data_IF_712216080092
#
_entry.id   IF_712216080092
#
_cell.length_a   1.000
_cell.length_b   1.000
_cell.length_c   1.000
_cell.angle_alpha   90.00
_cell.angle_beta   90.00
_cell.angle_gamma   90.00
#
_symmetry.space_group_name_H-M   'P 1'
#
loop_
_entity.id
_entity.type
_entity.pdbx_description
1 polymer ?
2 non-polymer ?
3 non-polymer ?
4 water ?
#
# COMPACT_ATOMS: atom_id res chain seq x y z
N UNK A 29 8.53 2.82 -12.15
CA UNK A 29 9.56 2.87 -11.10
C UNK A 29 10.30 1.54 -10.95
N UNK A 30 10.62 1.15 -9.71
CA UNK A 30 11.38 -0.07 -9.47
C UNK A 30 10.99 -0.78 -8.19
N UNK A 31 11.39 -2.04 -8.08
CA UNK A 31 10.97 -2.92 -7.00
C UNK A 31 12.10 -3.05 -5.97
N UNK A 32 11.75 -3.15 -4.69
CA UNK A 32 12.75 -3.32 -3.65
C UNK A 32 13.43 -4.68 -3.76
N UNK A 33 14.60 -4.82 -3.16
CA UNK A 33 15.42 -6.03 -3.35
C UNK A 33 15.05 -7.19 -2.42
N UNK A 34 14.01 -7.02 -1.60
CA UNK A 34 13.44 -8.11 -0.79
C UNK A 34 11.99 -7.80 -0.39
N UNK A 35 11.25 -8.81 0.05
CA UNK A 35 9.90 -8.63 0.59
C UNK A 35 9.84 -7.69 1.80
N UNK A 36 10.86 -7.75 2.65
CA UNK A 36 10.99 -6.81 3.76
C UNK A 36 11.00 -5.37 3.26
N UNK A 37 11.90 -5.13 2.31
CA UNK A 37 12.08 -3.82 1.70
C UNK A 37 10.82 -3.39 0.96
N UNK A 38 10.21 -4.34 0.28
CA UNK A 38 9.04 -4.03 -0.51
C UNK A 38 7.94 -3.62 0.43
N UNK A 39 7.76 -4.40 1.47
CA UNK A 39 6.73 -4.13 2.44
C UNK A 39 6.88 -2.74 3.04
N UNK A 40 8.09 -2.41 3.49
CA UNK A 40 8.32 -1.09 4.06
C UNK A 40 8.04 0.03 3.02
N UNK A 41 8.60 -0.13 1.82
CA UNK A 41 8.31 0.80 0.71
C UNK A 41 6.80 0.93 0.51
N UNK A 42 6.14 -0.22 0.46
CA UNK A 42 4.72 -0.26 0.14
C UNK A 42 3.94 0.52 1.16
N UNK A 43 4.08 0.17 2.45
CA UNK A 43 3.22 0.80 3.44
C UNK A 43 3.60 2.26 3.66
N UNK A 44 4.88 2.58 3.54
CA UNK A 44 5.31 3.97 3.67
C UNK A 44 4.87 4.84 2.49
N UNK A 45 4.68 4.23 1.33
CA UNK A 45 4.08 4.91 0.17
C UNK A 45 2.56 5.07 0.20
N UNK A 46 1.83 4.14 0.83
CA UNK A 46 0.37 4.15 0.74
C UNK A 46 -0.22 4.96 1.87
N UNK A 47 0.66 5.48 2.72
CA UNK A 47 0.22 6.09 3.96
C UNK A 47 1.01 7.35 4.27
N UNK A 48 0.31 8.41 4.62
CA UNK A 48 0.95 9.61 5.09
C UNK A 48 1.83 9.28 6.29
N UNK A 49 1.21 8.85 7.39
CA UNK A 49 1.91 8.62 8.64
C UNK A 49 2.01 7.12 8.95
N UNK A 50 3.22 6.63 9.10
CA UNK A 50 3.39 5.24 9.50
C UNK A 50 4.30 5.13 10.71
N UNK A 51 3.87 4.32 11.66
CA UNK A 51 4.63 4.06 12.87
C UNK A 51 4.93 2.57 12.90
N UNK A 52 6.19 2.22 12.73
CA UNK A 52 6.62 0.86 13.04
C UNK A 52 6.90 0.79 14.53
N UNK A 53 6.22 -0.11 15.22
CA UNK A 53 6.04 0.00 16.65
C UNK A 53 6.16 -1.35 17.37
N UNK A 54 6.26 -1.31 18.69
CA UNK A 54 5.97 -2.49 19.50
C UNK A 54 4.88 -2.15 20.51
N UNK A 55 3.99 -3.09 20.75
CA UNK A 55 2.87 -2.91 21.68
C UNK A 55 3.34 -2.66 23.10
N UNK A 56 4.52 -3.21 23.42
CA UNK A 56 5.14 -3.03 24.73
C UNK A 56 6.07 -1.80 24.82
N UNK A 57 6.17 -0.98 23.78
CA UNK A 57 7.10 0.14 23.82
C UNK A 57 6.49 1.52 24.12
N UNK A 58 6.81 2.10 25.29
CA UNK A 58 6.31 3.41 25.76
C UNK A 58 6.63 4.59 24.82
N UNK A 59 7.78 4.57 24.15
CA UNK A 59 8.06 5.60 23.18
C UNK A 59 7.07 5.55 21.99
N UNK A 60 6.61 4.34 21.65
CA UNK A 60 5.54 4.15 20.65
C UNK A 60 4.19 4.66 21.14
N UNK A 61 3.89 4.43 22.41
CA UNK A 61 2.65 4.98 22.97
C UNK A 61 2.73 6.50 22.96
N UNK A 62 3.90 7.05 23.28
CA UNK A 62 4.07 8.50 23.21
C UNK A 62 3.81 9.06 21.78
N UNK A 63 4.55 8.54 20.80
CA UNK A 63 4.36 8.94 19.40
C UNK A 63 2.89 8.80 18.90
N UNK A 64 2.29 7.62 19.11
CA UNK A 64 0.87 7.45 18.80
C UNK A 64 0.06 8.55 19.46
N UNK A 65 0.39 8.83 20.72
CA UNK A 65 -0.28 9.87 21.47
C UNK A 65 -0.25 11.23 20.82
N UNK A 66 0.93 11.67 20.39
CA UNK A 66 0.94 12.99 19.75
C UNK A 66 0.10 12.95 18.47
N UNK A 67 0.16 11.84 17.74
CA UNK A 67 -0.70 11.82 16.55
C UNK A 67 -2.19 11.86 16.87
N UNK A 68 -2.65 11.13 17.87
CA UNK A 68 -4.03 11.27 18.31
C UNK A 68 -4.31 12.72 18.72
N UNK A 69 -3.34 13.33 19.37
CA UNK A 69 -3.52 14.72 19.76
C UNK A 69 -3.82 15.57 18.53
N UNK A 70 -3.02 15.43 17.49
CA UNK A 70 -3.21 16.21 16.26
C UNK A 70 -4.50 15.87 15.49
N UNK A 71 -5.06 14.69 15.74
CA UNK A 71 -6.19 14.20 14.96
C UNK A 71 -5.80 13.64 13.60
N UNK A 72 -4.56 13.15 13.48
CA UNK A 72 -4.10 12.48 12.26
C UNK A 72 -4.25 10.96 12.43
N UNK A 73 -4.92 10.30 11.52
CA UNK A 73 -4.96 8.84 11.58
C UNK A 73 -3.68 8.32 10.93
N UNK A 74 -3.17 7.18 11.40
CA UNK A 74 -1.90 6.70 10.93
C UNK A 74 -1.96 5.19 10.82
N UNK A 75 -0.98 4.61 10.15
CA UNK A 75 -0.87 3.17 10.03
C UNK A 75 0.14 2.66 11.04
N UNK A 76 -0.25 1.65 11.80
CA UNK A 76 0.67 1.03 12.74
C UNK A 76 1.04 -0.38 12.30
N UNK A 77 2.32 -0.69 12.35
CA UNK A 77 2.78 -2.05 12.20
C UNK A 77 3.40 -2.51 13.51
N UNK A 78 2.72 -3.37 14.25
CA UNK A 78 3.32 -3.83 15.47
C UNK A 78 4.34 -4.93 15.15
N UNK A 79 5.62 -4.66 15.38
CA UNK A 79 6.66 -5.59 14.96
C UNK A 79 6.73 -6.82 15.83
N UNK A 80 6.11 -6.76 16.99
CA UNK A 80 6.17 -7.88 17.93
C UNK A 80 5.02 -8.83 17.68
N UNK A 81 4.07 -8.38 16.86
CA UNK A 81 2.93 -9.20 16.44
C UNK A 81 3.15 -9.77 15.06
N UNK A 82 4.26 -9.40 14.44
CA UNK A 82 4.57 -9.79 13.07
C UNK A 82 5.58 -10.93 13.08
N UNK A 83 5.34 -11.97 12.30
CA UNK A 83 6.22 -13.13 12.30
C UNK A 83 7.61 -12.77 11.83
N UNK A 84 7.66 -11.74 10.99
CA UNK A 84 8.89 -11.19 10.48
C UNK A 84 9.42 -9.92 11.18
N UNK A 85 8.92 -9.64 12.37
CA UNK A 85 9.31 -8.46 13.12
C UNK A 85 10.80 -8.17 13.15
N UNK A 86 11.61 -9.20 13.39
CA UNK A 86 13.06 -9.03 13.48
C UNK A 86 13.68 -8.62 12.12
N UNK A 87 13.27 -9.29 11.05
CA UNK A 87 13.72 -8.91 9.71
C UNK A 87 13.30 -7.47 9.35
N UNK A 88 12.11 -7.07 9.79
CA UNK A 88 11.63 -5.74 9.49
C UNK A 88 12.48 -4.75 10.27
N UNK A 89 12.75 -5.08 11.52
CA UNK A 89 13.63 -4.27 12.35
C UNK A 89 14.99 -4.09 11.66
N UNK A 90 15.56 -5.18 11.15
CA UNK A 90 16.80 -5.08 10.35
C UNK A 90 16.64 -4.13 9.15
N UNK A 91 15.58 -4.29 8.36
CA UNK A 91 15.37 -3.41 7.21
C UNK A 91 15.27 -1.95 7.63
N UNK A 92 14.55 -1.68 8.72
CA UNK A 92 14.38 -0.32 9.18
C UNK A 92 15.71 0.23 9.64
N UNK A 93 16.54 -0.64 10.22
CA UNK A 93 17.89 -0.23 10.56
C UNK A 93 18.65 0.19 9.28
N UNK A 94 18.64 -0.63 8.24
CA UNK A 94 19.34 -0.25 7.00
C UNK A 94 18.80 1.06 6.38
N UNK A 95 17.47 1.21 6.31
CA UNK A 95 16.89 2.46 5.80
C UNK A 95 17.14 3.69 6.65
N UNK A 96 16.86 3.61 7.95
CA UNK A 96 16.84 4.81 8.79
C UNK A 96 18.04 5.06 9.70
N UNK A 97 19.01 4.15 9.72
CA UNK A 97 20.13 4.24 10.65
C UNK A 97 19.91 3.96 12.14
N UNK A 98 18.76 3.40 12.52
CA UNK A 98 18.52 3.00 13.90
C UNK A 98 17.54 1.83 13.93
N UNK A 99 17.71 0.87 14.83
CA UNK A 99 16.78 -0.26 14.88
C UNK A 99 15.65 -0.07 15.88
N UNK A 100 15.76 0.96 16.72
CA UNK A 100 14.81 1.18 17.81
C UNK A 100 13.43 1.56 17.27
N UNK A 101 12.41 1.10 17.97
CA UNK A 101 11.05 1.57 17.73
C UNK A 101 10.72 2.71 18.69
N UNK A 102 9.80 3.60 18.30
CA UNK A 102 9.12 3.58 17.01
C UNK A 102 10.02 4.13 15.90
N UNK A 103 9.81 3.68 14.66
CA UNK A 103 10.33 4.35 13.48
C UNK A 103 9.15 5.05 12.84
N UNK A 104 9.16 6.38 12.85
CA UNK A 104 8.03 7.17 12.38
C UNK A 104 8.28 7.80 11.02
N UNK A 105 7.34 7.59 10.10
CA UNK A 105 7.46 8.04 8.73
C UNK A 105 6.30 8.98 8.43
N UNK A 106 6.59 10.18 7.96
CA UNK A 106 5.57 11.09 7.44
C UNK A 106 5.87 11.38 5.97
N UNK A 107 4.89 11.11 5.10
CA UNK A 107 5.04 11.37 3.67
C UNK A 107 6.26 10.68 3.03
N UNK A 108 6.45 9.40 3.32
CA UNK A 108 7.57 8.66 2.76
C UNK A 108 8.91 8.91 3.42
N UNK A 109 8.99 9.88 4.32
CA UNK A 109 10.26 10.24 4.96
C UNK A 109 10.28 9.84 6.43
N UNK A 110 11.35 9.18 6.87
CA UNK A 110 11.46 8.87 8.30
C UNK A 110 11.83 10.11 9.07
N UNK A 111 11.03 10.46 10.07
CA UNK A 111 11.37 11.59 10.93
C UNK A 111 12.09 11.17 12.20
N UNK A 112 12.42 9.88 12.34
CA UNK A 112 13.05 9.37 13.54
C UNK A 112 12.09 8.67 14.48
N UNK A 113 12.37 8.70 15.79
CA UNK A 113 11.58 8.00 16.78
C UNK A 113 10.57 8.84 17.56
N UNK A 114 10.36 8.49 18.83
CA UNK A 114 9.32 9.11 19.62
C UNK A 114 9.67 10.50 20.09
N UNK A 115 10.91 10.69 20.54
CA UNK A 115 11.36 12.01 20.96
C UNK A 115 11.32 12.97 19.81
N UNK A 116 11.68 12.50 18.60
CA UNK A 116 11.63 13.37 17.42
C UNK A 116 10.18 13.77 17.15
N UNK A 117 9.27 12.81 17.19
CA UNK A 117 7.86 13.10 17.02
C UNK A 117 7.39 14.15 18.03
N UNK A 118 7.65 13.87 19.31
CA UNK A 118 7.24 14.76 20.38
C UNK A 118 7.84 16.16 20.19
N UNK A 119 9.14 16.21 19.93
CA UNK A 119 9.88 17.46 19.86
C UNK A 119 9.49 18.30 18.65
N UNK A 120 9.36 17.65 17.49
CA UNK A 120 8.84 18.34 16.33
C UNK A 120 7.49 18.93 16.66
N UNK A 121 6.62 18.13 17.30
CA UNK A 121 5.30 18.64 17.58
C UNK A 121 5.39 19.86 18.46
N UNK A 122 6.12 19.77 19.56
CA UNK A 122 6.26 20.92 20.45
C UNK A 122 6.74 22.19 19.72
N UNK A 123 7.53 22.03 18.68
CA UNK A 123 8.07 23.16 17.92
C UNK A 123 7.11 23.56 16.79
N UNK A 124 5.93 22.94 16.76
CA UNK A 124 4.96 23.14 15.69
C UNK A 124 5.50 22.85 14.31
N UNK A 125 6.50 21.99 14.22
CA UNK A 125 7.06 21.59 12.94
C UNK A 125 6.42 20.32 12.32
N UNK A 126 5.59 19.62 13.08
CA UNK A 126 5.07 18.34 12.64
C UNK A 126 3.84 18.42 11.73
N UNK A 127 2.91 19.29 12.10
CA UNK A 127 1.65 19.43 11.39
C UNK A 127 1.92 19.82 9.96
N UNK A 128 2.87 20.73 9.73
CA UNK A 128 3.27 21.05 8.37
C UNK A 128 3.78 19.83 7.58
N UNK A 129 4.60 18.99 8.18
CA UNK A 129 5.07 17.78 7.52
C UNK A 129 3.89 16.96 7.08
N UNK A 130 2.94 16.80 8.00
CA UNK A 130 1.73 16.06 7.67
C UNK A 130 0.94 16.74 6.54
N UNK A 131 0.94 18.06 6.55
CA UNK A 131 0.20 18.81 5.54
C UNK A 131 0.79 18.72 4.13
N UNK A 132 2.04 18.28 4.01
CA UNK A 132 2.65 18.05 2.70
C UNK A 132 2.18 16.75 2.04
N UNK A 133 1.43 15.92 2.76
CA UNK A 133 0.95 14.69 2.17
C UNK A 133 -0.12 14.99 1.15
N UNK A 134 -0.05 14.34 -0.01
CA UNK A 134 -1.02 14.61 -1.06
C UNK A 134 -2.42 14.44 -0.48
N UNK A 135 -3.38 15.22 -0.99
CA UNK A 135 -4.76 15.24 -0.49
C UNK A 135 -5.51 13.97 -0.87
N UNK A 136 -6.63 13.70 -0.21
CA UNK A 136 -7.46 12.55 -0.54
C UNK A 136 -7.83 12.45 -2.02
N UNK A 137 -8.17 13.56 -2.66
CA UNK A 137 -8.75 13.48 -3.99
C UNK A 137 -7.72 13.12 -5.05
N UNK A 138 -6.43 13.12 -4.68
CA UNK A 138 -5.33 12.86 -5.62
C UNK A 138 -4.69 11.47 -5.51
N UNK B 30 3.56 -12.37 8.75
CA UNK B 30 3.45 -13.10 7.50
C UNK B 30 3.87 -12.30 6.28
N UNK B 31 5.11 -12.51 5.84
CA UNK B 31 5.68 -11.82 4.69
C UNK B 31 5.77 -12.79 3.50
N UNK B 32 5.66 -12.27 2.29
CA UNK B 32 5.78 -13.09 1.10
C UNK B 32 7.23 -13.51 0.93
N UNK B 33 7.48 -14.33 -0.10
CA UNK B 33 8.80 -14.92 -0.35
C UNK B 33 9.62 -14.18 -1.42
N UNK B 34 9.04 -13.14 -2.00
CA UNK B 34 9.70 -12.38 -3.06
C UNK B 34 9.25 -10.93 -2.98
N UNK B 35 9.99 -10.04 -3.61
CA UNK B 35 9.59 -8.63 -3.63
C UNK B 35 8.36 -8.46 -4.52
N UNK B 36 8.37 -9.11 -5.68
CA UNK B 36 7.22 -9.10 -6.59
C UNK B 36 5.97 -9.52 -5.84
N UNK B 37 6.07 -10.67 -5.16
CA UNK B 37 4.95 -11.24 -4.45
C UNK B 37 4.44 -10.29 -3.41
N UNK B 38 5.37 -9.67 -2.70
CA UNK B 38 5.02 -8.73 -1.63
C UNK B 38 4.33 -7.52 -2.25
N UNK B 39 4.86 -7.01 -3.34
CA UNK B 39 4.28 -5.83 -3.96
C UNK B 39 2.84 -6.09 -4.39
N UNK B 40 2.63 -7.18 -5.12
CA UNK B 40 1.28 -7.54 -5.53
C UNK B 40 0.41 -7.66 -4.29
N UNK B 41 0.87 -8.44 -3.33
CA UNK B 41 0.15 -8.66 -2.10
C UNK B 41 -0.32 -7.33 -1.49
N UNK B 42 0.63 -6.43 -1.26
CA UNK B 42 0.31 -5.14 -0.65
C UNK B 42 -0.66 -4.34 -1.49
N UNK B 43 -0.31 -4.16 -2.76
CA UNK B 43 -1.05 -3.25 -3.63
C UNK B 43 -2.50 -3.71 -3.67
N UNK B 44 -2.70 -5.01 -3.81
CA UNK B 44 -4.05 -5.58 -3.81
C UNK B 44 -4.73 -5.46 -2.45
N UNK B 45 -3.96 -5.62 -1.38
CA UNK B 45 -4.49 -5.52 -0.02
C UNK B 45 -4.89 -4.10 0.41
N UNK B 46 -4.20 -3.09 -0.13
CA UNK B 46 -4.46 -1.71 0.30
C UNK B 46 -5.44 -0.90 -0.55
N UNK B 47 -5.95 -1.50 -1.62
CA UNK B 47 -6.87 -0.80 -2.50
C UNK B 47 -8.10 -1.65 -2.76
N UNK B 48 -9.26 -1.02 -2.95
CA UNK B 48 -10.45 -1.79 -3.22
C UNK B 48 -10.43 -2.37 -4.62
N UNK B 49 -10.14 -1.51 -5.60
CA UNK B 49 -10.04 -1.98 -6.98
C UNK B 49 -8.64 -1.78 -7.51
N UNK B 50 -8.06 -2.84 -8.08
CA UNK B 50 -6.74 -2.71 -8.72
C UNK B 50 -6.74 -3.25 -10.13
N UNK B 51 -6.04 -2.56 -11.01
CA UNK B 51 -5.85 -3.01 -12.38
C UNK B 51 -4.37 -3.03 -12.74
N UNK B 52 -3.84 -4.22 -12.98
CA UNK B 52 -2.50 -4.33 -13.56
C UNK B 52 -2.71 -4.32 -15.07
N UNK B 53 -2.17 -3.30 -15.72
CA UNK B 53 -2.54 -3.01 -17.09
C UNK B 53 -1.34 -2.66 -17.94
N UNK B 54 -1.59 -2.29 -19.20
CA UNK B 54 -0.58 -1.72 -20.09
C UNK B 54 -1.16 -0.47 -20.75
N UNK B 55 -0.31 0.51 -21.00
CA UNK B 55 -0.76 1.73 -21.65
C UNK B 55 -1.18 1.43 -23.09
N UNK B 56 -0.55 0.40 -23.66
CA UNK B 56 -0.77 0.03 -25.04
C UNK B 56 -2.05 -0.80 -25.22
N UNK B 57 -2.35 -1.63 -24.23
CA UNK B 57 -3.44 -2.58 -24.32
C UNK B 57 -4.83 -1.93 -24.27
N UNK B 58 -5.68 -2.23 -25.27
CA UNK B 58 -7.06 -1.76 -25.40
C UNK B 58 -8.04 -2.41 -24.43
N UNK B 59 -7.74 -3.66 -24.05
CA UNK B 59 -8.55 -4.34 -23.05
C UNK B 59 -8.47 -3.61 -21.69
N UNK B 60 -7.26 -3.16 -21.34
CA UNK B 60 -7.09 -2.35 -20.14
C UNK B 60 -7.93 -1.08 -20.23
N UNK B 61 -7.87 -0.39 -21.37
CA UNK B 61 -8.70 0.78 -21.59
C UNK B 61 -10.16 0.43 -21.34
N UNK B 62 -10.57 -0.73 -21.82
CA UNK B 62 -11.93 -1.20 -21.56
C UNK B 62 -12.21 -1.25 -20.04
N UNK B 63 -11.36 -1.98 -19.34
CA UNK B 63 -11.54 -2.18 -17.89
C UNK B 63 -11.64 -0.87 -17.11
N UNK B 64 -10.65 0.00 -17.36
CA UNK B 64 -10.69 1.33 -16.77
C UNK B 64 -12.02 1.95 -17.13
N UNK B 65 -12.41 1.79 -18.39
CA UNK B 65 -13.65 2.34 -18.88
C UNK B 65 -14.89 1.97 -18.08
N UNK B 66 -15.08 0.67 -17.84
CA UNK B 66 -16.24 0.30 -17.02
C UNK B 66 -16.12 0.85 -15.60
N UNK B 67 -14.92 0.77 -15.02
CA UNK B 67 -14.79 1.34 -13.68
C UNK B 67 -15.03 2.84 -13.70
N UNK B 68 -14.66 3.47 -14.80
CA UNK B 68 -14.84 4.90 -14.93
C UNK B 68 -16.32 5.17 -14.93
N UNK B 69 -17.05 4.37 -15.71
CA UNK B 69 -18.49 4.58 -15.85
C UNK B 69 -19.25 4.30 -14.56
N UNK B 70 -18.79 3.34 -13.75
CA UNK B 70 -19.48 3.11 -12.46
C UNK B 70 -19.12 4.13 -11.35
N UNK B 71 -18.12 4.98 -11.60
CA UNK B 71 -17.75 6.02 -10.66
C UNK B 71 -16.74 5.59 -9.61
N UNK B 72 -16.05 4.48 -9.90
CA UNK B 72 -15.13 3.89 -8.96
C UNK B 72 -13.68 4.30 -9.22
N UNK B 73 -13.01 4.76 -8.17
CA UNK B 73 -11.57 4.97 -8.24
C UNK B 73 -10.84 3.64 -8.04
N UNK B 74 -9.68 3.51 -8.66
CA UNK B 74 -8.92 2.27 -8.68
C UNK B 74 -7.43 2.56 -8.84
N UNK B 75 -6.59 1.61 -8.47
CA UNK B 75 -5.16 1.76 -8.59
C UNK B 75 -4.70 1.07 -9.85
N UNK B 76 -3.90 1.74 -10.65
CA UNK B 76 -3.37 1.15 -11.87
C UNK B 76 -1.88 0.89 -11.73
N UNK B 77 -1.46 -0.34 -12.00
CA UNK B 77 -0.03 -0.60 -12.18
C UNK B 77 0.24 -0.84 -13.67
N UNK B 78 0.96 0.09 -14.30
CA UNK B 78 1.30 -0.04 -15.72
C UNK B 78 2.60 -0.81 -15.84
N UNK B 79 2.52 -2.04 -16.33
CA UNK B 79 3.66 -2.97 -16.32
C UNK B 79 4.70 -2.66 -17.39
N UNK B 80 4.28 -1.95 -18.43
CA UNK B 80 5.19 -1.57 -19.50
C UNK B 80 6.04 -0.37 -19.05
N UNK B 81 5.47 0.46 -18.18
CA UNK B 81 6.17 1.63 -17.63
C UNK B 81 6.98 1.27 -16.39
N UNK B 82 6.98 -0.01 -16.02
CA UNK B 82 7.61 -0.48 -14.79
C UNK B 82 8.81 -1.34 -15.13
N UNK B 83 9.94 -1.05 -14.47
CA UNK B 83 11.20 -1.74 -14.68
C UNK B 83 11.10 -3.26 -14.51
N UNK B 84 10.33 -3.68 -13.51
CA UNK B 84 10.17 -5.09 -13.16
C UNK B 84 8.91 -5.76 -13.76
N UNK B 85 8.24 -5.08 -14.67
CA UNK B 85 6.98 -5.56 -15.23
C UNK B 85 6.92 -7.01 -15.70
N UNK B 86 8.01 -7.51 -16.28
CA UNK B 86 8.02 -8.89 -16.74
C UNK B 86 7.91 -9.85 -15.57
N UNK B 87 8.76 -9.66 -14.56
CA UNK B 87 8.76 -10.56 -13.41
C UNK B 87 7.41 -10.44 -12.70
N UNK B 88 6.85 -9.23 -12.73
CA UNK B 88 5.54 -8.99 -12.14
C UNK B 88 4.47 -9.78 -12.86
N UNK B 89 4.55 -9.79 -14.19
CA UNK B 89 3.63 -10.59 -15.01
C UNK B 89 3.78 -12.08 -14.67
N UNK B 90 5.01 -12.55 -14.62
CA UNK B 90 5.24 -13.94 -14.21
C UNK B 90 4.49 -14.19 -12.90
N UNK B 91 4.69 -13.30 -11.92
CA UNK B 91 4.03 -13.42 -10.61
C UNK B 91 2.51 -13.42 -10.74
N UNK B 92 2.00 -12.48 -11.52
CA UNK B 92 0.56 -12.34 -11.69
C UNK B 92 0.00 -13.61 -12.28
N UNK B 93 0.73 -14.21 -13.22
CA UNK B 93 0.31 -15.48 -13.80
C UNK B 93 0.29 -16.55 -12.72
N UNK B 94 1.41 -16.73 -12.02
CA UNK B 94 1.46 -17.73 -10.96
C UNK B 94 0.27 -17.55 -10.03
N UNK B 95 -0.16 -16.31 -9.82
CA UNK B 95 -1.33 -16.08 -8.97
C UNK B 95 -2.66 -16.45 -9.61
N UNK B 96 -3.02 -15.74 -10.68
CA UNK B 96 -4.39 -15.79 -11.19
C UNK B 96 -4.68 -16.90 -12.21
N UNK B 97 -3.64 -17.51 -12.76
CA UNK B 97 -3.82 -18.58 -13.72
C UNK B 97 -3.60 -18.16 -15.16
N UNK B 98 -3.50 -16.86 -15.38
CA UNK B 98 -3.28 -16.33 -16.72
C UNK B 98 -2.31 -15.15 -16.67
N UNK B 99 -1.57 -14.94 -17.75
CA UNK B 99 -0.57 -13.85 -17.79
C UNK B 99 -1.02 -12.56 -18.53
N UNK B 100 -2.25 -12.53 -19.04
CA UNK B 100 -2.70 -11.41 -19.86
C UNK B 100 -3.07 -10.17 -19.02
N UNK B 101 -3.07 -9.00 -19.65
CA UNK B 101 -3.53 -7.78 -19.00
C UNK B 101 -4.81 -7.33 -19.66
N UNK B 102 -5.66 -6.61 -18.91
CA UNK B 102 -5.49 -6.32 -17.48
C UNK B 102 -5.58 -7.56 -16.61
N UNK B 103 -5.03 -7.48 -15.42
CA UNK B 103 -5.41 -8.40 -14.36
C UNK B 103 -6.03 -7.56 -13.28
N UNK B 104 -7.29 -7.86 -13.02
CA UNK B 104 -8.15 -6.97 -12.25
C UNK B 104 -8.56 -7.61 -10.93
N UNK B 105 -8.28 -6.91 -9.84
CA UNK B 105 -8.67 -7.37 -8.52
C UNK B 105 -9.73 -6.45 -7.93
N UNK B 106 -10.72 -7.03 -7.28
CA UNK B 106 -11.62 -6.27 -6.42
C UNK B 106 -11.70 -6.93 -5.05
N UNK B 107 -11.59 -6.14 -4.00
CA UNK B 107 -11.65 -6.68 -2.65
C UNK B 107 -10.65 -7.83 -2.49
N UNK B 108 -9.44 -7.64 -2.98
CA UNK B 108 -8.39 -8.62 -2.76
C UNK B 108 -8.44 -9.83 -3.68
N UNK B 109 -9.50 -9.97 -4.46
CA UNK B 109 -9.68 -11.17 -5.29
C UNK B 109 -9.68 -10.81 -6.78
N UNK B 110 -8.96 -11.59 -7.58
CA UNK B 110 -8.89 -11.33 -9.02
C UNK B 110 -10.13 -11.81 -9.75
N UNK B 111 -10.66 -10.96 -10.62
CA UNK B 111 -11.81 -11.31 -11.48
C UNK B 111 -11.43 -11.69 -12.91
N UNK B 112 -10.13 -11.76 -13.20
CA UNK B 112 -9.66 -11.97 -14.55
C UNK B 112 -9.34 -10.71 -15.32
N UNK B 113 -9.56 -10.73 -16.64
CA UNK B 113 -9.22 -9.61 -17.51
C UNK B 113 -10.37 -8.63 -17.76
N UNK B 114 -10.24 -7.86 -18.84
CA UNK B 114 -11.16 -6.77 -19.15
C UNK B 114 -12.53 -7.19 -19.65
N UNK B 115 -12.56 -8.14 -20.60
CA UNK B 115 -13.84 -8.66 -21.10
C UNK B 115 -14.64 -9.18 -19.91
N UNK B 116 -13.94 -9.89 -19.01
CA UNK B 116 -14.50 -10.38 -17.75
C UNK B 116 -15.19 -9.25 -16.97
N UNK B 117 -14.47 -8.14 -16.81
CA UNK B 117 -14.98 -6.98 -16.12
C UNK B 117 -16.23 -6.41 -16.80
N UNK B 118 -16.16 -6.15 -18.09
CA UNK B 118 -17.31 -5.62 -18.80
C UNK B 118 -18.49 -6.57 -18.64
N UNK B 119 -18.26 -7.85 -18.95
CA UNK B 119 -19.28 -8.88 -18.77
C UNK B 119 -19.91 -8.71 -17.40
N UNK B 120 -19.10 -8.87 -16.35
CA UNK B 120 -19.61 -8.75 -15.00
C UNK B 120 -20.40 -7.46 -14.81
N UNK B 121 -19.99 -6.39 -15.48
CA UNK B 121 -20.72 -5.13 -15.37
C UNK B 121 -22.10 -5.21 -16.00
N UNK B 122 -22.18 -5.79 -17.18
CA UNK B 122 -23.46 -5.96 -17.88
C UNK B 122 -24.38 -6.91 -17.12
N UNK B 123 -23.79 -7.89 -16.44
CA UNK B 123 -24.53 -8.85 -15.64
C UNK B 123 -25.05 -8.19 -14.36
N UNK B 124 -24.66 -6.94 -14.13
CA UNK B 124 -25.06 -6.22 -12.93
C UNK B 124 -24.27 -6.65 -11.72
N UNK B 125 -23.29 -7.52 -11.94
CA UNK B 125 -22.52 -8.14 -10.87
C UNK B 125 -21.38 -7.28 -10.31
N UNK B 126 -20.85 -6.37 -11.12
CA UNK B 126 -19.64 -5.64 -10.74
C UNK B 126 -19.76 -4.84 -9.44
N UNK B 127 -20.60 -3.81 -9.45
CA UNK B 127 -20.76 -2.89 -8.31
C UNK B 127 -20.90 -3.60 -6.96
N UNK B 128 -21.71 -4.67 -6.91
CA UNK B 128 -21.90 -5.43 -5.68
C UNK B 128 -20.60 -5.96 -5.09
N UNK B 129 -19.69 -6.42 -5.94
CA UNK B 129 -18.39 -6.87 -5.48
C UNK B 129 -17.65 -5.74 -4.78
N UNK B 130 -17.71 -4.57 -5.40
CA UNK B 130 -17.05 -3.37 -4.91
C UNK B 130 -17.66 -2.89 -3.60
N UNK B 131 -18.97 -2.99 -3.49
CA UNK B 131 -19.64 -2.57 -2.26
C UNK B 131 -19.19 -3.42 -1.07
N UNK B 132 -18.64 -4.59 -1.34
CA UNK B 132 -18.21 -5.48 -0.26
C UNK B 132 -16.92 -4.99 0.41
N UNK B 133 -16.27 -3.98 -0.18
CA UNK B 133 -15.04 -3.40 0.37
C UNK B 133 -15.28 -2.59 1.65
N UNK B 134 -14.22 -2.42 2.45
CA UNK B 134 -14.28 -1.72 3.74
C UNK B 134 -14.80 -0.28 3.66
N UNK B 135 -15.57 0.14 4.68
CA UNK B 135 -16.32 1.40 4.81
C UNK B 135 -15.49 2.67 4.75
N UNK B 136 -14.18 2.54 4.82
CA UNK B 136 -13.26 3.68 4.72
C UNK B 136 -12.96 4.40 6.03
N UNK B 137 -13.80 4.20 7.05
CA UNK B 137 -13.48 4.72 8.37
C UNK B 137 -12.84 3.58 9.14
N UNK B 138 -12.76 2.42 8.46
CA UNK B 138 -12.01 1.27 8.95
C UNK B 138 -10.78 1.02 8.07
X LIG C 1 15.22 7.71 21.26
X LIG C 1 14.34 6.62 20.84
X LIG C 1 13.04 7.24 20.45
X LIG C 1 12.67 8.38 20.84
X LIG C 1 12.28 6.57 19.71
X LIG C 1 14.21 5.54 21.90
X LIG C 1 13.19 4.48 21.55
X LIG C 1 13.46 3.18 22.28
X LIG C 1 14.34 3.11 23.13
X LIG C 1 12.69 1.96 21.99
X LIG C 1 13.05 0.74 22.70
X LIG C 1 13.81 -0.17 21.74
X LIG C 1 13.98 0.16 20.55
X LIG C 1 11.83 0.03 23.21
X LIG C 1 10.73 1.18 23.96
X LIG C 1 14.33 -1.45 22.17
X LIG C 1 15.03 -2.24 21.22
X LIG C 1 14.10 -3.09 20.52
X LIG C 1 12.90 -3.02 20.81
X LIG C 1 14.54 -3.89 19.66
X LIG D 1 -3.56 8.72 3.96
X LIG D 1 -4.98 8.33 3.98
X LIG D 1 -2.88 8.06 5.11
X LIG D 1 -2.97 8.29 2.66
X LIG D 1 -3.43 10.19 4.03
X LIG E 1 -9.13 -12.28 -21.91
X LIG E 1 -8.48 -10.99 -21.75
X LIG E 1 -9.55 -10.00 -21.47
X LIG E 1 -10.68 -10.37 -21.02
X LIG E 1 -9.34 -8.77 -21.64
X LIG E 1 -7.63 -10.65 -22.96
X LIG E 1 -6.80 -9.40 -22.71
X LIG E 1 -5.53 -9.51 -23.48
X LIG E 1 -5.31 -10.53 -24.11
X LIG E 1 -4.52 -8.44 -23.52
X LIG E 1 -3.29 -8.60 -24.32
X LIG E 1 -2.21 -9.49 -23.71
X LIG E 1 -2.37 -10.03 -22.61
X LIG E 1 -2.66 -7.27 -24.57
X LIG E 1 -3.93 -6.17 -25.05
X LIG E 1 -0.96 -9.70 -24.43
X LIG E 1 0.04 -10.53 -23.84
X LIG E 1 0.83 -9.67 -22.94
X LIG E 1 0.27 -9.15 -21.96
X LIG E 1 2.04 -9.44 -23.18
#
# INVERSE_FOLDING_TARGET
MGSSHHHHHHSSGLVPRGSHMGNFSSSAPGLSSSACGQFVQDIVSSNCVVIFSKTTCPYCKMAKGVFNEIGATYKVVELDEHNDGRRLQETLAELTGARTVPRVFINGQCIGGGSDTKQLHQQGKLLPLIEQCRPCCLNMTPEGSGNSQNQPHQ
MGSSHHHHHHSSGLVPRGSHMGNFSSSAPGLSSSACGQFVQDIVSSNCVVIFSKTTCPYCKMAKGVFNEIGATYKVVELDEHNDGRRLQETLAELTGARTVPRVFINGQCIGGGSDTKQLHQQGKLLPLIEQCRPCCLNMTPEGSGNSQNQPHQ
GSH N1 CA1 C1 O11 O12 CB1 CG1 CD1 OE1 N2 CA2 C2 O2 CB2 SG2 N3 CA3 C3 O31 O32
SO4 S O1 O2 O3 O4
GSH N1 CA1 C1 O11 O12 CB1 CG1 CD1 OE1 N2 CA2 C2 O2 CB2 SG2 N3 CA3 C3 O31 O32
#
